data_IF_973855990874
#
_entry.id   IF_973855990874
#
_cell.length_a   1.000
_cell.length_b   1.000
_cell.length_c   1.000
_cell.angle_alpha   90.00
_cell.angle_beta   90.00
_cell.angle_gamma   90.00
#
_symmetry.space_group_name_H-M   'P 1'
#
loop_
_entity.id
_entity.type
_entity.pdbx_description
1 polymer ?
#
# COMPACT_ATOMS: atom_id res chain seq x y z
N UNK A 1 0.30 -20.56 -43.86
CA UNK A 1 0.43 -21.15 -42.73
C UNK A 1 -0.05 -19.70 -41.97
N UNK A 2 -1.25 -19.55 -41.51
CA UNK A 2 -1.28 -18.21 -40.90
C UNK A 2 -1.19 -18.14 -39.28
N UNK A 3 -0.17 -17.49 -38.95
CA UNK A 3 -1.13 -16.60 -38.14
C UNK A 3 -1.45 -16.80 -36.98
N UNK A 4 -0.68 -16.43 -35.35
CA UNK A 4 -1.09 -15.77 -34.47
C UNK A 4 -0.64 -15.56 -33.62
N UNK A 5 0.44 -14.27 -33.22
CA UNK A 5 0.85 -14.08 -32.08
C UNK A 5 -0.03 -13.54 -30.87
N UNK A 6 -0.83 -13.82 -31.07
CA UNK A 6 -2.09 -13.60 -29.75
C UNK A 6 -1.88 -13.97 -28.27
N UNK A 7 -0.82 -14.60 -27.82
CA UNK A 7 -0.71 -15.00 -26.41
C UNK A 7 0.46 -14.10 -25.58
N UNK A 8 1.13 -13.85 -26.42
CA UNK A 8 2.79 -13.04 -25.40
C UNK A 8 2.29 -11.30 -25.08
N UNK A 9 2.04 -10.30 -25.60
CA UNK A 9 1.86 -9.16 -25.97
C UNK A 9 0.79 -9.24 -24.76
N UNK A 10 -0.01 -9.57 -24.34
CA UNK A 10 -1.14 -9.13 -23.39
C UNK A 10 -0.86 -9.63 -21.73
N UNK A 11 0.71 -10.59 -21.72
CA UNK A 11 1.44 -11.47 -20.55
C UNK A 11 2.25 -9.98 -20.58
N UNK A 12 2.78 -9.70 -21.71
CA UNK A 12 4.30 -8.52 -21.57
C UNK A 12 3.57 -7.29 -20.67
N UNK A 13 2.36 -6.76 -21.21
CA UNK A 13 1.73 -5.91 -20.11
C UNK A 13 1.41 -6.27 -18.80
N UNK A 14 0.50 -7.01 -18.61
CA UNK A 14 0.66 -7.86 -17.44
C UNK A 14 1.72 -7.72 -16.23
N UNK A 15 2.89 -8.39 -17.31
CA UNK A 15 4.13 -8.58 -16.76
C UNK A 15 4.84 -6.99 -16.54
N UNK A 16 4.82 -6.41 -17.37
CA UNK A 16 5.32 -5.12 -16.88
C UNK A 16 4.60 -4.12 -15.91
N UNK A 17 3.26 -4.45 -15.97
CA UNK A 17 2.70 -3.65 -14.59
C UNK A 17 3.26 -4.74 -13.35
N UNK A 18 3.21 -5.98 -13.22
CA UNK A 18 3.73 -6.43 -12.15
C UNK A 18 5.49 -6.30 -12.07
N UNK A 19 6.34 -6.22 -13.11
CA UNK A 19 7.65 -5.63 -12.53
C UNK A 19 8.01 -4.16 -12.68
N UNK A 20 7.27 -3.54 -13.34
CA UNK A 20 6.88 -1.94 -12.19
C UNK A 20 6.76 -2.35 -10.73
N UNK A 21 5.85 -2.99 -10.14
CA UNK A 21 5.52 -3.30 -8.99
C UNK A 21 6.61 -3.37 -8.22
N UNK A 22 7.57 -4.35 -8.44
CA UNK A 22 8.92 -5.18 -7.86
C UNK A 22 9.70 -3.82 -7.95
N UNK A 23 9.89 -3.27 -8.74
CA UNK A 23 10.97 -1.98 -8.71
C UNK A 23 10.39 -1.03 -7.88
N UNK A 24 9.04 -0.66 -7.35
CA UNK A 24 8.31 0.41 -7.07
C UNK A 24 8.67 -0.11 -5.55
N UNK A 25 9.14 -1.64 -4.56
CA UNK A 25 9.52 -1.93 -3.87
C UNK A 25 9.97 -1.03 -2.57
N UNK A 26 10.82 -0.10 -3.35
CA UNK A 26 11.69 1.15 -2.65
C UNK A 26 11.38 1.87 -2.08
N UNK A 27 10.06 2.60 -2.55
CA UNK A 27 8.90 3.32 -2.44
C UNK A 27 7.78 3.10 -2.00
N UNK A 28 7.68 1.68 -2.02
CA UNK A 28 6.80 1.10 -1.03
C UNK A 28 6.60 1.05 0.06
N UNK A 29 8.24 0.28 0.34
CA UNK A 29 8.57 0.19 1.75
C UNK A 29 8.68 1.46 2.19
N UNK A 30 8.87 2.65 1.84
CA UNK A 30 9.31 3.51 2.84
C UNK A 30 7.80 4.45 2.80
N UNK A 31 6.71 4.45 2.12
CA UNK A 31 5.63 5.16 2.26
C UNK A 31 5.22 3.85 3.67
N UNK A 32 5.03 2.74 3.71
CA UNK A 32 4.65 2.14 4.70
C UNK A 32 5.17 2.19 5.87
N UNK A 33 6.47 2.67 5.93
CA UNK A 33 7.71 2.80 6.99
C UNK A 33 7.47 3.80 7.81
N UNK A 34 6.69 5.34 6.84
CA UNK A 34 6.44 6.52 7.11
C UNK A 34 4.55 6.24 8.08
N UNK A 35 3.85 5.15 7.18
CA UNK A 35 2.48 4.93 8.43
C UNK A 35 2.97 4.59 9.93
N UNK A 36 3.76 3.34 9.64
CA UNK A 36 4.79 2.99 11.06
C UNK A 36 5.14 4.14 12.12
N UNK A 37 6.12 5.13 11.49
CA UNK A 37 6.24 6.01 12.01
C UNK A 37 5.62 7.11 12.99
N UNK A 38 4.56 7.19 12.05
CA UNK A 38 3.87 8.10 12.79
C UNK A 38 2.64 7.53 13.45
N UNK A 39 2.34 5.93 13.31
CA UNK A 39 1.04 5.01 14.55
C UNK A 39 2.24 5.14 15.31
N UNK A 40 3.69 4.78 15.56
CA UNK A 40 4.31 4.89 16.87
C UNK A 40 5.03 6.18 17.70
N UNK A 41 4.90 7.23 17.21
CA UNK A 41 5.21 8.29 17.14
C UNK A 41 6.72 8.36 17.27
N UNK A 42 7.26 7.39 16.13
CA UNK A 42 8.91 7.15 16.18
C UNK A 42 10.01 8.27 15.51
N UNK A 43 9.92 9.44 16.38
CA UNK A 43 10.82 10.67 15.29
C UNK A 43 10.14 11.52 14.99
N UNK A 44 8.48 11.25 15.11
CA UNK A 44 7.73 12.31 14.69
C UNK A 44 6.49 12.14 15.57
N UNK A 45 5.54 13.29 15.86
CA UNK A 45 4.94 13.68 17.21
C UNK A 45 3.38 12.26 16.31
N UNK A 46 2.68 11.54 17.41
CA UNK A 46 2.05 10.40 16.79
C UNK A 46 0.89 11.00 16.27
N UNK A 47 0.39 10.47 15.03
CA UNK A 47 -0.58 11.02 14.48
C UNK A 47 -1.09 9.47 13.85
N UNK A 48 -2.51 9.47 13.83
CA UNK A 48 -3.04 8.08 13.12
C UNK A 48 -4.11 8.58 12.14
N UNK A 49 -4.19 9.61 11.61
CA UNK A 49 -4.77 9.86 10.51
C UNK A 49 -3.44 10.35 9.49
N UNK A 50 -2.36 10.63 10.07
CA UNK A 50 -1.27 10.92 9.12
C UNK A 50 -1.16 9.41 8.76
N UNK A 51 -0.75 8.84 9.76
CA UNK A 51 -0.75 6.88 9.49
C UNK A 51 -1.35 6.48 8.59
N UNK A 52 -2.53 6.34 8.42
CA UNK A 52 -3.30 6.07 7.99
C UNK A 52 -3.70 6.61 6.24
N UNK A 53 -3.04 8.21 5.71
CA UNK A 53 -2.55 8.69 4.60
C UNK A 53 -1.48 7.69 3.65
N UNK A 54 -0.52 7.55 5.01
CA UNK A 54 0.50 6.76 4.26
C UNK A 54 0.20 5.51 4.44
N UNK A 55 -0.47 5.02 4.71
CA UNK A 55 -0.72 3.27 4.50
C UNK A 55 -1.64 3.32 3.17
N UNK A 56 -2.47 4.32 3.10
CA UNK A 56 -3.40 4.40 2.00
C UNK A 56 -2.43 4.31 0.60
N UNK A 57 -1.17 5.45 0.54
CA UNK A 57 -0.58 5.17 -0.51
C UNK A 57 0.07 3.89 -0.90
N UNK A 58 0.78 3.62 0.55
CA UNK A 58 1.05 1.85 0.07
C UNK A 58 0.35 1.00 -0.16
N UNK A 59 -1.04 1.12 0.15
CA UNK A 59 -1.77 -0.04 -0.40
C UNK A 59 -2.17 0.44 -2.05
N UNK A 60 -2.69 1.79 -2.19
CA UNK A 60 -2.50 2.10 -4.03
C UNK A 60 -1.68 1.34 -4.62
N UNK A 61 -0.31 1.57 -4.29
CA UNK A 61 0.93 0.82 -4.74
C UNK A 61 1.12 -0.24 -5.03
N UNK A 62 0.51 -1.27 -4.23
CA UNK A 62 0.18 -2.82 -3.87
C UNK A 62 0.97 -3.26 -2.61
N UNK A 63 0.89 -2.98 -2.13
CA UNK A 63 1.12 -3.01 -0.82
C UNK A 63 0.11 -3.82 0.46
N UNK A 64 0.64 -4.86 0.29
CA UNK A 64 -0.64 -6.37 1.14
C UNK A 64 -0.49 -5.60 2.33
N UNK A 65 0.61 -5.86 3.34
CA UNK A 65 0.45 -5.24 4.34
C UNK A 65 0.38 -4.14 5.05
N UNK A 66 0.84 -3.01 4.07
CA UNK A 66 -0.25 -1.91 4.75
C UNK A 66 -1.36 -1.54 4.64
N UNK A 67 -2.79 -2.68 3.81
CA UNK A 67 -4.02 -2.40 3.79
C UNK A 67 -4.56 -3.12 4.97
N UNK A 68 -3.67 -4.23 5.92
CA UNK A 68 -3.95 -4.36 7.31
C UNK A 68 -3.60 -3.54 8.23
N UNK A 69 -2.87 -3.04 8.18
CA UNK A 69 -2.73 -1.58 9.05
C UNK A 69 -3.40 -0.69 8.85
N UNK A 70 -3.83 -0.09 7.74
CA UNK A 70 -4.60 0.79 7.71
C UNK A 70 -6.28 0.33 8.49
N UNK A 71 -6.85 -0.93 7.83
CA UNK A 71 -7.98 -1.74 8.37
C UNK A 71 -8.05 -2.07 10.06
N UNK A 72 -6.91 -1.90 10.91
CA UNK A 72 -7.08 -2.19 12.07
C UNK A 72 -6.80 -0.83 12.79
N UNK A 73 -6.20 0.47 12.01
CA UNK A 73 -5.84 2.00 12.27
C UNK A 73 -7.36 2.49 12.54
N UNK A 74 -8.13 2.16 11.10
CA UNK A 74 -9.41 2.61 11.12
C UNK A 74 -10.08 1.95 11.71
N UNK A 75 -10.22 0.97 11.99
CA UNK A 75 -11.05 -0.07 13.00
C UNK A 75 -11.42 0.89 14.29
N UNK A 76 -9.66 0.59 14.77
CA UNK A 76 -9.14 1.30 15.89
C UNK A 76 -10.15 2.58 16.37
N UNK A 77 -10.00 3.42 15.44
CA UNK A 77 -10.40 4.96 15.65
C UNK A 77 -12.22 4.71 15.60
N UNK A 78 -12.50 3.90 14.49
CA UNK A 78 -14.17 3.86 14.68
C UNK A 78 -14.67 3.43 16.09
N UNK A 79 -14.02 2.63 17.00
CA UNK A 79 -14.65 1.87 18.03
C UNK A 79 -14.40 3.19 18.94
N UNK A 80 -13.18 4.04 19.10
CA UNK A 80 -13.32 5.16 19.89
C UNK A 80 -14.66 6.18 19.80
N UNK A 81 -14.46 6.47 18.38
CA UNK A 81 -16.10 7.18 17.88
C UNK A 81 -17.07 6.60 18.18
N UNK A 82 -17.55 5.23 18.81
CA UNK A 82 -19.01 4.89 18.71
C UNK A 82 -18.82 4.93 20.46
N UNK A 83 -17.82 4.63 21.56
CA UNK A 83 -17.77 5.13 23.01
C UNK A 83 -17.54 6.08 23.59
N UNK A 84 -17.64 7.20 22.54
CA UNK A 84 -17.45 8.50 23.28
C UNK A 84 -19.02 9.33 23.03
#
# INVERSE_FOLDING_TARGET
>A
MYEKGDGVEKDIEVAVGWNRRATDGRGVSAQFQMGVRYTEGSGVRQDHAEAARWYRKATDSGHHEASVRLGNLLFSVFLLAVFT
#
